data_IF_816656732448
#
_entry.id   IF_816656732448
#
_cell.length_a   1.000
_cell.length_b   1.000
_cell.length_c   1.000
_cell.angle_alpha   90.00
_cell.angle_beta   90.00
_cell.angle_gamma   90.00
#
_symmetry.space_group_name_H-M   'P 1'
#
loop_
_entity.id
_entity.type
_entity.pdbx_description
1 polymer ?
#
# COMPACT_ATOMS: atom_id res chain seq x y z
N UNK A 1 5.62 -8.34 -7.29
CA UNK A 1 4.99 -7.11 -8.08
C UNK A 1 5.95 -7.26 -9.21
N UNK A 2 5.13 -7.84 -10.29
CA UNK A 2 5.85 -7.43 -12.02
C UNK A 2 5.29 -6.40 -12.55
N UNK A 3 5.85 -5.07 -12.56
CA UNK A 3 5.69 -4.04 -13.47
C UNK A 3 6.22 -3.55 -14.75
N UNK A 4 5.62 -3.61 -16.12
CA UNK A 4 6.72 -3.86 -16.94
C UNK A 4 6.05 -2.48 -17.65
N UNK A 5 7.73 -1.41 -17.80
CA UNK A 5 7.22 0.43 -18.19
C UNK A 5 8.44 0.65 -19.70
N UNK A 6 8.12 0.41 -20.79
CA UNK A 6 8.12 0.98 -22.00
C UNK A 6 7.19 1.88 -22.61
N UNK A 7 7.80 3.15 -23.12
CA UNK A 7 6.82 4.31 -23.83
C UNK A 7 6.70 3.65 -24.29
N UNK A 8 5.36 3.21 -25.59
CA UNK A 8 5.39 3.08 -27.12
C UNK A 8 6.11 3.89 -28.13
N UNK A 9 6.70 4.70 -27.79
CA UNK A 9 8.22 5.64 -27.83
C UNK A 9 9.39 5.32 -28.21
N UNK A 10 9.56 3.98 -27.36
CA UNK A 10 10.82 4.00 -26.94
C UNK A 10 11.54 4.80 -25.24
N UNK A 11 10.86 5.64 -25.36
CA UNK A 11 11.34 6.45 -23.61
C UNK A 11 11.25 5.31 -22.20
N UNK A 12 12.60 5.17 -22.07
CA UNK A 12 12.43 4.66 -20.42
C UNK A 12 11.72 5.61 -19.76
N UNK A 13 10.82 5.48 -18.73
CA UNK A 13 10.61 6.31 -17.77
C UNK A 13 11.63 6.15 -16.54
N UNK A 14 11.89 7.27 -15.90
CA UNK A 14 13.06 7.15 -15.54
C UNK A 14 12.67 6.16 -14.05
N UNK A 15 13.62 5.42 -13.79
CA UNK A 15 13.00 4.10 -13.10
C UNK A 15 12.86 4.85 -11.34
N UNK A 16 13.68 5.76 -10.94
CA UNK A 16 13.52 6.64 -9.88
C UNK A 16 12.03 7.34 -10.14
N UNK A 17 11.27 7.52 -10.81
CA UNK A 17 9.94 8.38 -10.70
C UNK A 17 8.85 6.86 -10.83
N UNK A 18 9.05 5.83 -11.36
CA UNK A 18 8.52 4.51 -11.18
C UNK A 18 8.57 4.07 -9.98
N UNK A 19 9.63 3.40 -9.66
CA UNK A 19 9.86 3.46 -8.49
C UNK A 19 9.40 4.38 -7.04
N UNK A 20 9.26 5.78 -6.93
CA UNK A 20 8.56 6.29 -6.27
C UNK A 20 7.51 5.88 -6.28
N UNK A 21 6.72 6.10 -7.34
CA UNK A 21 5.64 5.84 -7.60
C UNK A 21 4.48 4.46 -7.04
N UNK A 22 5.62 3.08 -7.37
CA UNK A 22 5.19 2.37 -6.39
C UNK A 22 5.62 2.03 -4.90
N UNK A 23 6.24 2.70 -4.52
CA UNK A 23 6.48 2.62 -3.22
C UNK A 23 5.58 3.66 -2.38
N UNK A 24 5.02 4.63 -3.09
CA UNK A 24 3.89 5.43 -2.72
C UNK A 24 2.87 4.62 -2.59
N UNK A 25 2.29 4.55 -3.66
CA UNK A 25 1.13 3.75 -3.98
C UNK A 25 0.72 1.96 -3.06
N UNK A 26 1.82 1.46 -2.90
CA UNK A 26 2.25 0.41 -1.49
C UNK A 26 1.85 1.14 -0.13
N UNK A 27 2.67 2.38 -0.18
CA UNK A 27 2.57 2.59 1.46
C UNK A 27 1.42 3.22 1.69
N UNK A 28 0.31 3.93 0.89
CA UNK A 28 -1.05 4.41 0.67
C UNK A 28 -1.88 3.01 0.93
N UNK A 29 -1.69 1.69 0.67
CA UNK A 29 -2.65 0.87 0.60
C UNK A 29 -2.34 -0.25 1.73
N UNK A 30 -0.75 0.27 2.61
CA UNK A 30 -0.42 -0.30 3.74
C UNK A 30 -1.78 0.77 4.97
N UNK A 31 -1.11 1.97 4.48
CA UNK A 31 -2.23 2.84 5.39
C UNK A 31 -3.33 2.50 5.49
N UNK A 32 -3.98 2.17 4.80
CA UNK A 32 -5.17 2.21 4.46
C UNK A 32 -5.48 0.78 5.24
N UNK A 33 -5.13 -0.25 5.15
CA UNK A 33 -5.40 -1.83 5.58
C UNK A 33 -4.96 -1.69 6.88
N UNK A 34 -3.94 -0.98 7.81
CA UNK A 34 -3.58 -0.81 8.46
C UNK A 34 -4.54 -0.10 10.29
N UNK A 35 -4.70 0.99 9.65
CA UNK A 35 -5.64 1.83 10.44
C UNK A 35 -6.44 2.46 9.73
N UNK A 36 -6.72 2.62 8.54
CA UNK A 36 -7.95 3.49 7.72
C UNK A 36 -9.47 2.96 8.14
N UNK A 37 -9.60 3.65 9.04
CA UNK A 37 -11.28 3.74 9.68
C UNK A 37 -11.92 5.29 9.77
N UNK A 38 -13.24 5.04 9.53
CA UNK A 38 -14.31 5.81 9.25
C UNK A 38 -15.18 5.77 10.37
N UNK A 39 -15.33 6.04 11.59
CA UNK A 39 -16.54 5.92 12.67
C UNK A 39 -17.48 7.02 12.33
N UNK A 40 -18.52 6.49 12.72
CA UNK A 40 -20.17 7.43 13.25
C UNK A 40 -20.51 7.25 14.44
N UNK A 41 -21.05 8.58 15.03
CA UNK A 41 -21.91 8.94 16.22
C UNK A 41 -22.72 9.75 16.08
N UNK A 42 -24.03 9.56 16.18
CA UNK A 42 -24.93 10.42 16.24
C UNK A 42 -25.50 11.22 14.23
N UNK A 43 -24.96 10.27 13.45
CA UNK A 43 -25.50 10.16 12.15
C UNK A 43 -24.22 11.33 11.87
N UNK A 44 -23.57 11.84 12.14
CA UNK A 44 -22.33 12.53 11.58
C UNK A 44 -20.63 11.43 12.13
N UNK A 45 -19.52 11.79 11.06
CA UNK A 45 -18.09 11.82 10.91
C UNK A 45 -17.39 11.74 12.54
N UNK A 46 -16.96 11.26 13.39
CA UNK A 46 -16.46 11.20 14.57
C UNK A 46 -14.53 11.61 13.64
N UNK A 47 -14.00 11.33 12.59
CA UNK A 47 -12.97 12.38 12.12
C UNK A 47 -13.21 13.27 11.62
N UNK A 48 -12.41 14.63 12.40
CA UNK A 48 -12.70 15.33 11.89
C UNK A 48 -11.45 16.28 11.43
N UNK A 49 -10.41 15.53 11.55
CA UNK A 49 -9.03 16.43 10.68
C UNK A 49 -8.00 15.06 11.11
N UNK A 50 -6.72 15.80 10.66
CA UNK A 50 -5.49 14.46 10.18
C UNK A 50 -5.16 13.88 11.27
N UNK A 51 -5.27 14.74 12.77
CA UNK A 51 -5.04 13.85 13.50
C UNK A 51 -5.86 12.88 14.23
N UNK A 52 -7.09 12.59 13.37
CA UNK A 52 -8.46 11.61 14.14
C UNK A 52 -8.25 10.97 12.82
N UNK A 53 -7.13 10.76 11.96
CA UNK A 53 -7.06 9.51 10.96
C UNK A 53 -5.95 8.94 10.64
N UNK A 54 -5.63 8.01 11.54
CA UNK A 54 -3.96 7.26 11.30
C UNK A 54 -3.45 7.11 9.97
N UNK A 55 -2.19 6.38 10.32
CA UNK A 55 -1.67 6.03 8.77
C UNK A 55 -0.06 5.74 8.91
N UNK A 56 0.68 5.27 8.20
CA UNK A 56 1.87 4.55 8.08
C UNK A 56 2.71 5.87 7.95
N UNK A 57 3.92 5.96 9.10
CA UNK A 57 4.58 7.36 9.41
C UNK A 57 6.44 6.51 9.19
N UNK A 58 6.90 7.23 8.57
CA UNK A 58 8.35 6.81 8.14
C UNK A 58 8.89 6.27 9.08
N UNK A 59 8.90 6.15 10.42
CA UNK A 59 9.69 5.24 11.21
C UNK A 59 8.94 4.06 11.49
N UNK A 60 7.67 3.43 10.77
CA UNK A 60 6.77 2.40 10.80
C UNK A 60 6.71 1.76 9.19
N UNK A 61 7.25 2.84 8.57
CA UNK A 61 7.06 2.24 7.14
C UNK A 61 8.29 1.12 6.87
N UNK A 62 7.55 -0.02 6.19
CA UNK A 62 8.75 -1.05 6.10
C UNK A 62 9.90 -0.74 4.93
N UNK A 63 11.14 -1.29 5.07
CA UNK A 63 12.01 -1.17 3.86
C UNK A 63 11.79 -1.74 2.68
N UNK A 64 11.96 -0.79 1.72
CA UNK A 64 11.03 -1.68 0.36
C UNK A 64 12.36 -1.81 -0.79
N UNK A 65 12.28 -2.49 -1.50
CA UNK A 65 12.93 -2.87 -2.78
C UNK A 65 11.89 -2.97 -3.71
N UNK A 66 12.48 -2.41 -4.83
CA UNK A 66 11.72 -2.17 -6.49
C UNK A 66 12.21 -3.20 -7.37
N UNK A 67 12.19 -3.84 -8.09
CA UNK A 67 12.61 -4.39 -9.22
C UNK A 67 11.94 -4.31 -10.19
N UNK A 68 12.19 -3.53 -11.08
CA UNK A 68 11.62 -3.28 -12.75
C UNK A 68 12.04 -4.02 -13.43
N UNK A 69 10.83 -5.05 -14.49
CA UNK A 69 11.73 -6.44 -15.55
C UNK A 69 10.56 -5.50 -16.62
N UNK A 70 11.59 -4.49 -17.51
CA UNK A 70 11.17 -4.63 -18.98
C UNK A 70 10.61 -5.42 -19.87
N UNK A 71 9.86 -6.33 -19.56
CA UNK A 71 9.36 -7.64 -20.69
C UNK A 71 8.07 -7.62 -21.55
N UNK A 72 7.61 -6.32 -21.22
CA UNK A 72 6.40 -5.99 -22.63
C UNK A 72 6.62 -4.86 -23.07
N UNK A 73 6.40 -5.37 -24.62
CA UNK A 73 6.28 -4.05 -25.33
C UNK A 73 5.80 -2.90 -25.35
N UNK A 74 4.55 -2.68 -24.09
CA UNK A 74 3.82 -1.48 -24.19
C UNK A 74 3.27 -1.33 -22.95
N UNK A 75 3.42 0.24 -22.47
CA UNK A 75 3.50 0.89 -21.12
C UNK A 75 1.70 0.54 -20.33
N UNK A 76 1.58 0.14 -19.37
CA UNK A 76 0.26 0.35 -18.44
C UNK A 76 0.30 1.73 -17.77
N UNK A 77 -0.27 2.21 -17.18
CA UNK A 77 0.08 3.42 -16.05
C UNK A 77 0.20 2.84 -14.91
N UNK A 78 1.60 3.26 -14.00
CA UNK A 78 2.49 2.83 -13.38
C UNK A 78 1.70 4.10 -11.64
N UNK A 79 0.69 4.55 -11.83
CA UNK A 79 0.32 5.91 -11.09
C UNK A 79 0.15 4.67 -9.63
N UNK A 80 -1.08 3.89 -9.81
CA UNK A 80 -1.69 3.06 -8.34
C UNK A 80 -1.59 1.60 -8.83
N UNK A 81 -0.45 1.04 -9.84
CA UNK A 81 -0.36 -0.66 -9.59
C UNK A 81 0.37 -1.12 -8.02
N UNK A 82 0.72 -0.23 -7.19
CA UNK A 82 1.58 -0.82 -6.12
C UNK A 82 0.66 -0.61 -4.86
N UNK A 83 -0.83 0.11 -4.94
CA UNK A 83 -1.93 -0.19 -4.08
C UNK A 83 -2.96 -1.49 -3.86
N UNK A 84 -3.29 -1.67 -4.56
CA UNK A 84 -4.14 -3.27 -4.34
C UNK A 84 -3.41 -4.26 -4.12
N UNK A 85 -2.54 -4.84 -4.73
CA UNK A 85 -1.55 -5.95 -3.73
C UNK A 85 -0.84 -6.19 -2.46
N UNK A 86 -0.59 -4.50 -2.06
CA UNK A 86 -0.38 -4.44 -0.82
C UNK A 86 -0.81 -5.28 0.34
N UNK A 87 -2.27 -4.61 0.61
CA UNK A 87 -3.47 -4.96 1.47
C UNK A 87 -3.48 -6.74 1.50
N UNK A 88 -3.63 -7.58 0.65
CA UNK A 88 -3.68 -9.06 0.93
C UNK A 88 -1.86 -10.00 0.45
N UNK A 89 -0.88 -8.78 0.55
CA UNK A 89 0.26 -9.51 0.65
C UNK A 89 0.95 -9.23 2.52
N UNK A 90 0.02 -7.76 2.92
CA UNK A 90 0.61 -7.79 4.49
C UNK A 90 -0.35 -8.96 4.85
N UNK A 91 -1.57 -8.97 4.83
CA UNK A 91 -2.51 -10.36 5.08
C UNK A 91 -1.79 -11.15 5.14
N UNK A 92 -1.26 -12.14 4.11
CA UNK A 92 -0.68 -12.86 3.72
C UNK A 92 0.45 -13.44 4.87
N UNK A 93 1.17 -11.72 5.21
CA UNK A 93 2.74 -12.39 5.73
C UNK A 93 2.14 -12.37 7.21
N UNK A 94 0.99 -11.68 7.70
CA UNK A 94 0.32 -11.49 9.07
C UNK A 94 0.02 -13.16 9.33
N UNK A 95 -0.40 -14.04 8.21
CA UNK A 95 -1.19 -15.11 8.61
C UNK A 95 0.38 -16.36 8.48
N UNK A 96 1.29 -15.73 7.92
CA UNK A 96 2.59 -17.13 7.99
C UNK A 96 3.23 -16.69 9.33
N UNK A 97 3.01 -15.44 9.38
CA UNK A 97 3.70 -14.90 11.03
C UNK A 97 3.56 -15.78 12.06
N UNK A 98 2.11 -15.22 12.38
CA UNK A 98 1.17 -15.73 13.29
C UNK A 98 0.13 -16.93 13.49
N UNK A 99 -0.45 -17.64 12.27
CA UNK A 99 -1.44 -18.80 12.01
C UNK A 99 -2.76 -17.93 12.10
N UNK A 100 -2.74 -16.98 12.39
CA UNK A 100 -4.22 -16.12 12.55
C UNK A 100 -4.26 -15.63 11.15
N UNK A 101 -5.30 -15.60 10.62
CA UNK A 101 -6.22 -14.87 9.11
C UNK A 101 -7.01 -13.51 9.64
N UNK A 102 -6.66 -12.60 8.94
CA UNK A 102 -7.24 -11.38 9.19
C UNK A 102 -8.60 -11.47 8.23
N UNK A 103 -9.29 -10.83 8.45
CA UNK A 103 -11.25 -11.35 8.25
C UNK A 103 -11.82 -9.83 8.09
N UNK A 104 -11.28 -8.53 9.10
CA UNK A 104 -11.71 -7.10 8.52
C UNK A 104 -10.49 -6.30 8.41
N UNK A 105 -10.61 -5.11 8.26
CA UNK A 105 -9.87 -3.98 8.20
C UNK A 105 -10.82 -3.31 9.40
N UNK A 106 -10.00 -2.05 9.27
CA UNK A 106 -8.02 -1.99 9.62
C UNK A 106 -7.98 -3.16 10.57
N UNK A 107 -6.57 -3.45 10.05
CA UNK A 107 -5.73 -4.47 10.59
C UNK A 107 -5.45 -4.74 12.07
N UNK A 108 -5.61 -2.97 12.61
CA UNK A 108 -5.10 -2.84 14.16
C UNK A 108 -6.22 -3.42 15.12
N UNK A 109 -7.46 -4.17 14.44
CA UNK A 109 -8.52 -4.60 15.23
C UNK A 109 -8.11 -6.03 15.45
N UNK A 110 -7.56 -6.91 14.87
CA UNK A 110 -6.93 -8.09 15.10
C UNK A 110 -5.49 -8.47 15.15
N UNK A 111 -4.85 -6.93 15.13
CA UNK A 111 -2.72 -7.38 15.16
C UNK A 111 -2.57 -6.30 16.41
N UNK A 112 -2.02 -6.45 17.16
CA UNK A 112 -0.57 -4.94 17.08
C UNK A 112 0.10 -5.13 16.42
N UNK A 113 -0.35 -4.03 15.65
CA UNK A 113 1.05 -3.19 15.18
C UNK A 113 1.85 -1.82 15.25
N UNK A 114 1.26 -1.64 16.66
CA UNK A 114 2.54 -0.81 17.22
C UNK A 114 3.27 -1.76 18.11
N UNK A 115 3.49 -2.42 18.49
CA UNK A 115 4.43 -3.01 19.15
C UNK A 115 5.98 -3.53 18.43
#
# INVERSE_FOLDING_TARGET
MRISALDPLGQVLPHEALEAQLIGGMIYGLSAACFGEITFSGGAVEQQNFPDYDGLRLHNTPETQVRILETQPHLTGVGEPGTPPSMPALGNALFDLTGKRARRLPLMHDFDLYS
#
